data_IF_527277206535
#
_entry.id   IF_527277206535
#
_cell.length_a   1.000
_cell.length_b   1.000
_cell.length_c   1.000
_cell.angle_alpha   90.00
_cell.angle_beta   90.00
_cell.angle_gamma   90.00
#
_symmetry.space_group_name_H-M   'P 1'
#
loop_
_entity.id
_entity.type
_entity.pdbx_description
1 polymer ?
#
# COMPACT_ATOMS: atom_id res chain seq x y z
N UNK A 1 10.63 13.77 -13.73
CA UNK A 1 9.25 14.04 -12.41
C UNK A 1 7.92 14.83 -12.93
N UNK A 2 7.83 15.79 -13.43
CA UNK A 2 6.83 16.83 -14.04
C UNK A 2 5.49 15.80 -14.20
N UNK A 3 5.86 15.07 -15.39
CA UNK A 3 4.61 14.02 -15.83
C UNK A 3 4.59 12.99 -14.12
N UNK A 4 5.09 12.64 -13.48
CA UNK A 4 4.45 12.39 -12.23
C UNK A 4 3.47 13.45 -11.48
N UNK A 5 4.25 14.31 -11.16
CA UNK A 5 3.69 15.36 -10.22
C UNK A 5 2.71 15.70 -10.97
N UNK A 6 2.26 15.78 -12.21
CA UNK A 6 0.93 16.63 -12.74
C UNK A 6 0.54 15.21 -12.73
N UNK A 7 0.54 14.21 -13.19
CA UNK A 7 -0.51 13.10 -12.76
C UNK A 7 -1.00 12.72 -11.22
N UNK A 8 -0.27 12.86 -10.14
CA UNK A 8 -1.10 12.68 -8.91
C UNK A 8 -1.80 13.69 -8.91
N UNK A 9 -1.33 15.54 -8.96
CA UNK A 9 -2.20 16.68 -8.99
C UNK A 9 -3.66 16.13 -9.74
N UNK A 10 -3.34 16.01 -11.03
CA UNK A 10 -4.45 16.04 -11.78
C UNK A 10 -5.61 14.53 -11.37
N UNK A 11 -4.92 13.20 -10.36
CA UNK A 11 -6.05 12.30 -9.76
C UNK A 11 -6.50 12.93 -8.40
N UNK A 12 -5.96 13.73 -7.55
CA UNK A 12 -6.30 14.43 -6.40
C UNK A 12 -7.46 15.24 -7.28
N UNK A 13 -6.96 16.05 -8.15
CA UNK A 13 -8.56 17.33 -8.46
C UNK A 13 -9.29 16.50 -9.09
N UNK A 14 -9.59 15.08 -9.91
CA UNK A 14 -10.55 14.36 -10.50
C UNK A 14 -11.34 14.04 -9.53
N UNK A 15 -10.51 13.61 -8.33
CA UNK A 15 -11.28 13.15 -7.18
C UNK A 15 -12.27 13.97 -6.32
N UNK A 16 -11.49 15.12 -5.92
CA UNK A 16 -12.43 16.39 -5.67
C UNK A 16 -13.28 17.01 -6.23
N UNK A 17 -13.46 16.77 -7.64
CA UNK A 17 -14.41 17.14 -8.44
C UNK A 17 -15.51 16.07 -8.74
N UNK A 18 -15.31 14.54 -8.05
CA UNK A 18 -16.36 14.34 -8.18
C UNK A 18 -17.21 13.72 -6.92
N UNK A 19 -16.96 14.22 -5.88
CA UNK A 19 -17.20 14.04 -4.49
C UNK A 19 -18.48 13.78 -4.34
N UNK A 20 -19.00 12.87 -3.77
CA UNK A 20 -20.24 12.48 -3.29
C UNK A 20 -20.56 11.77 -1.84
N UNK A 21 -21.90 11.94 -1.42
CA UNK A 21 -21.85 10.98 -0.05
C UNK A 21 -21.45 9.03 -0.65
N UNK A 22 -20.65 8.96 0.41
CA UNK A 22 -20.45 7.28 0.41
C UNK A 22 -20.78 6.93 1.85
N UNK A 23 -20.97 5.83 1.54
CA UNK A 23 -20.88 4.32 2.58
C UNK A 23 -19.92 3.80 3.04
N UNK A 24 -19.37 3.48 4.06
CA UNK A 24 -17.77 2.78 3.84
C UNK A 24 -17.89 1.55 4.61
N UNK A 25 -17.65 0.08 3.97
CA UNK A 25 -17.57 -1.21 4.54
C UNK A 25 -15.72 -1.32 4.78
N UNK A 26 -15.57 -2.15 6.27
CA UNK A 26 -14.62 -2.57 5.97
C UNK A 26 -14.54 -3.82 6.75
N UNK A 27 -13.80 -4.50 6.22
CA UNK A 27 -12.83 -5.58 6.07
C UNK A 27 -11.68 -5.94 6.07
N UNK A 28 -11.42 -7.41 6.79
CA UNK A 28 -9.83 -8.05 7.23
C UNK A 28 -9.83 -9.81 6.66
N UNK A 29 -8.96 -9.49 6.46
CA UNK A 29 -8.79 -11.13 6.30
C UNK A 29 -7.64 -11.56 6.25
N UNK A 30 -6.65 -13.10 6.84
CA UNK A 30 -5.65 -13.37 7.17
C UNK A 30 -4.95 -14.28 5.99
N UNK A 31 -3.98 -13.63 5.29
CA UNK A 31 -3.49 -14.13 3.92
C UNK A 31 -2.19 -14.90 3.93
N UNK A 32 -2.23 -16.11 4.16
CA UNK A 32 -1.13 -16.67 4.70
C UNK A 32 0.11 -17.48 3.34
N UNK A 33 -0.54 -17.13 2.57
CA UNK A 33 0.22 -17.80 1.10
C UNK A 33 0.13 -16.47 0.23
N UNK A 34 0.32 -15.46 0.59
CA UNK A 34 0.59 -14.31 -0.76
C UNK A 34 1.60 -13.79 -0.69
N UNK A 35 2.36 -13.84 0.33
CA UNK A 35 3.98 -13.38 0.60
C UNK A 35 4.77 -14.49 1.84
N UNK A 36 6.03 -14.06 1.34
CA UNK A 36 7.20 -14.46 1.85
C UNK A 36 8.31 -13.48 2.47
N UNK A 37 8.54 -13.54 3.31
CA UNK A 37 10.18 -12.65 4.32
C UNK A 37 10.91 -13.42 3.97
N UNK A 38 12.21 -13.14 2.80
CA UNK A 38 13.44 -13.37 2.28
C UNK A 38 14.55 -13.23 3.52
N UNK A 39 14.06 -12.42 4.44
CA UNK A 39 15.30 -11.98 5.41
C UNK A 39 14.98 -12.43 6.92
N UNK A 40 13.49 -12.69 7.05
CA UNK A 40 13.30 -13.08 8.41
C UNK A 40 11.92 -13.83 8.46
N UNK A 41 12.70 -15.06 8.10
CA UNK A 41 11.57 -15.99 7.80
C UNK A 41 10.41 -16.35 9.09
N UNK A 42 9.20 -16.49 8.55
CA UNK A 42 8.27 -16.69 9.20
C UNK A 42 7.48 -15.10 10.33
N UNK A 43 8.61 -14.06 9.99
CA UNK A 43 8.14 -12.59 10.14
C UNK A 43 7.26 -12.01 8.79
N UNK A 44 5.84 -12.23 9.09
CA UNK A 44 4.92 -11.44 8.06
C UNK A 44 4.02 -10.70 8.88
N UNK A 45 3.79 -9.98 8.17
CA UNK A 45 1.66 -9.70 8.53
C UNK A 45 1.20 -9.77 7.31
N UNK A 46 0.10 -10.90 8.06
CA UNK A 46 -0.69 -11.61 6.93
C UNK A 46 -1.82 -10.85 6.68
N UNK A 47 -2.22 -9.53 7.61
CA UNK A 47 -3.73 -9.07 7.73
C UNK A 47 -3.93 -8.24 6.05
N UNK A 48 -4.51 -8.48 5.51
CA UNK A 48 -5.08 -7.92 4.64
C UNK A 48 -6.16 -6.99 4.53
N UNK A 49 -6.22 -5.95 4.81
CA UNK A 49 -7.36 -4.85 4.93
C UNK A 49 -7.98 -4.32 3.80
N UNK A 50 -9.12 -4.22 3.73
CA UNK A 50 -9.93 -3.83 2.57
C UNK A 50 -11.09 -2.42 3.30
N UNK A 51 -11.12 -1.40 2.47
CA UNK A 51 -12.01 -0.37 2.68
C UNK A 51 -12.48 -0.26 1.30
N UNK A 52 -14.05 -0.65 1.19
CA UNK A 52 -14.58 -0.21 -0.03
C UNK A 52 -15.76 0.72 0.12
N UNK A 53 -15.86 2.05 -0.37
CA UNK A 53 -16.27 3.09 -0.56
C UNK A 53 -17.63 2.47 -1.52
N UNK A 54 -19.22 3.03 -0.97
CA UNK A 54 -20.06 2.76 -1.96
C UNK A 54 -20.97 4.14 -1.93
N UNK A 55 -21.81 4.58 -2.92
CA UNK A 55 -22.60 5.74 -3.20
C UNK A 55 -23.76 5.04 -2.79
N UNK A 56 -24.83 6.23 -2.67
CA UNK A 56 -26.16 6.21 -1.86
C UNK A 56 -27.02 4.90 -3.80
N UNK A 57 -26.37 4.93 -4.61
CA UNK A 57 -27.02 3.66 -5.49
C UNK A 57 -26.65 2.39 -5.36
N UNK A 58 -25.78 2.12 -4.23
CA UNK A 58 -25.11 0.81 -3.91
C UNK A 58 -24.01 0.99 -5.32
N UNK A 59 -23.14 1.83 -5.69
CA UNK A 59 -22.15 1.46 -7.08
C UNK A 59 -20.58 1.68 -5.69
N UNK A 60 -20.06 1.23 -6.50
CA UNK A 60 -18.60 1.34 -5.48
C UNK A 60 -17.80 2.18 -6.16
N UNK A 61 -17.72 3.29 -5.22
CA UNK A 61 -16.71 4.36 -5.40
C UNK A 61 -15.11 4.00 -5.81
N UNK A 62 -14.68 3.83 -4.93
CA UNK A 62 -13.35 2.66 -4.82
C UNK A 62 -13.20 1.60 -3.61
N UNK A 63 -12.33 1.02 -4.35
CA UNK A 63 -11.63 -0.22 -3.00
C UNK A 63 -10.54 -0.30 -2.54
N UNK A 64 -9.81 0.52 -1.70
CA UNK A 64 -8.39 0.39 -0.82
C UNK A 64 -8.41 -0.59 -0.62
N UNK A 65 -7.14 -1.18 -0.40
CA UNK A 65 -6.53 -2.60 0.47
C UNK A 65 -5.39 -2.41 0.73
N UNK A 66 -4.51 -2.74 1.56
CA UNK A 66 -3.49 -2.91 2.29
C UNK A 66 -2.88 -4.26 2.91
N UNK A 67 -1.84 -4.31 2.45
CA UNK A 67 -1.10 -5.83 2.56
C UNK A 67 0.28 -5.82 2.39
N UNK A 68 1.29 -6.38 2.50
CA UNK A 68 2.64 -6.55 2.94
C UNK A 68 3.32 -7.46 1.53
N UNK A 69 4.04 -6.51 0.56
CA UNK A 69 4.22 -7.02 -0.78
C UNK A 69 4.73 -6.43 -1.35
N UNK A 70 5.86 -6.73 -2.07
CA UNK A 70 7.32 -5.84 -2.76
C UNK A 70 6.17 -6.16 -3.86
N UNK A 71 5.81 -4.98 -4.72
CA UNK A 71 6.02 -5.52 -6.23
C UNK A 71 7.30 -5.86 -7.30
N UNK A 72 7.61 -7.22 -7.18
CA UNK A 72 8.58 -7.58 -7.45
C UNK A 72 9.01 -8.59 -8.68
N UNK A 73 7.61 -9.41 -8.80
CA UNK A 73 7.46 -10.98 -9.90
C UNK A 73 8.00 -10.76 -10.81
N UNK A 74 7.77 -9.97 -11.63
CA UNK A 74 8.92 -9.29 -13.02
C UNK A 74 9.97 -8.95 -12.80
N UNK A 75 10.79 -9.35 -11.72
CA UNK A 75 12.26 -8.55 -11.14
C UNK A 75 12.95 -9.40 -12.26
N UNK A 76 14.07 -8.40 -13.01
CA UNK A 76 15.09 -8.36 -13.95
C UNK A 76 14.13 -8.06 -15.35
N UNK A 77 12.71 -8.03 -15.19
CA UNK A 77 12.97 -7.48 -16.43
C UNK A 77 12.43 -5.87 -16.71
N UNK A 78 12.80 -5.07 -17.83
CA UNK A 78 12.98 -3.60 -18.06
C UNK A 78 11.87 -2.68 -18.41
N UNK A 79 11.17 -3.59 -18.64
CA UNK A 79 9.72 -2.81 -19.35
C UNK A 79 8.99 -2.04 -18.35
N UNK A 80 8.31 -1.04 -18.58
CA UNK A 80 7.38 -0.33 -17.19
C UNK A 80 6.29 -0.83 -17.35
N UNK A 81 5.68 -1.73 -15.67
CA UNK A 81 4.83 -2.18 -15.84
C UNK A 81 4.14 -2.00 -14.04
N UNK A 82 3.02 -1.96 -13.79
CA UNK A 82 2.49 -2.08 -12.21
C UNK A 82 2.51 -3.75 -11.71
N UNK A 83 3.58 -4.66 -12.54
CA UNK A 83 3.99 -5.86 -11.46
C UNK A 83 2.35 -6.57 -11.67
N UNK A 84 2.65 -7.15 -10.39
CA UNK A 84 1.23 -8.05 -10.22
C UNK A 84 0.26 -7.13 -9.65
N UNK A 85 0.31 -6.46 -9.66
CA UNK A 85 -0.90 -5.10 -9.26
C UNK A 85 -1.65 -4.53 -10.84
N UNK A 86 -1.28 -4.83 -11.40
CA UNK A 86 -1.83 -4.57 -13.05
C UNK A 86 -2.82 -5.65 -12.89
N UNK A 87 -2.46 -6.29 -13.28
CA UNK A 87 -3.96 -7.73 -12.92
C UNK A 87 -5.29 -7.49 -11.78
N UNK A 88 -4.36 -6.86 -10.66
CA UNK A 88 -4.78 -7.08 -9.63
C UNK A 88 -6.28 -5.63 -9.53
N UNK A 89 -5.85 -4.63 -9.95
CA UNK A 89 -6.42 -3.56 -10.43
C UNK A 89 -7.70 -3.92 -11.61
N UNK A 90 -7.10 -4.08 -12.64
CA UNK A 90 -8.55 -5.09 -13.53
C UNK A 90 -9.43 -5.58 -13.12
N UNK A 91 -9.03 -6.91 -12.21
CA UNK A 91 -9.86 -7.79 -11.67
C UNK A 91 -11.00 -7.43 -10.57
N UNK A 92 -10.44 -6.30 -9.72
CA UNK A 92 -10.92 -5.23 -8.40
C UNK A 92 -11.79 -4.70 -9.26
N UNK A 93 -11.81 -3.93 -10.06
CA UNK A 93 -12.14 -2.86 -10.89
C UNK A 93 -13.50 -3.51 -11.57
N UNK A 94 -13.08 -4.74 -12.42
CA UNK A 94 -14.26 -5.63 -13.13
C UNK A 94 -15.28 -6.12 -12.34
N UNK A 95 -15.16 -6.51 -11.09
CA UNK A 95 -15.88 -6.90 -10.11
C UNK A 95 -16.38 -6.06 -9.44
N UNK A 96 -15.97 -4.55 -9.12
CA UNK A 96 -17.07 -3.98 -7.92
C UNK A 96 -16.95 -2.65 -8.50
N UNK A 97 -16.82 -2.28 -10.06
CA UNK A 97 -16.45 -0.74 -10.49
C UNK A 97 -15.51 -0.05 -9.84
N UNK A 98 -16.14 1.32 -9.65
CA UNK A 98 -14.83 2.29 -9.40
C UNK A 98 -13.48 1.78 -8.86
N UNK A 99 -12.67 3.00 -8.39
CA UNK A 99 -11.25 2.60 -8.27
C UNK A 99 -10.55 2.00 -8.09
N UNK A 100 -9.50 0.74 -7.76
CA UNK A 100 -8.62 -0.13 -7.07
C UNK A 100 -7.22 0.63 -6.87
N UNK A 101 -7.87 0.66 -5.48
CA UNK A 101 -6.11 1.77 -4.88
C UNK A 101 -5.43 0.34 -3.76
N UNK A 102 -4.50 -0.14 -4.00
CA UNK A 102 -3.32 -0.93 -3.27
C UNK A 102 -2.53 0.57 -2.24
N UNK A 103 -2.29 -0.05 -1.28
CA UNK A 103 -1.52 0.59 -0.20
C UNK A 103 -0.41 -0.30 0.17
N UNK A 104 1.06 0.10 0.53
CA UNK A 104 2.10 -0.91 0.73
C UNK A 104 1.46 -1.20 2.85
N UNK A 105 1.63 -2.74 3.03
CA UNK A 105 1.53 -2.55 4.36
C UNK A 105 2.87 -2.77 4.92
N UNK A 106 3.14 -3.81 6.16
CA UNK A 106 4.74 -3.71 6.68
C UNK A 106 5.51 -4.94 5.40
N UNK A 107 5.85 -4.12 4.43
CA UNK A 107 7.01 -4.85 3.61
C UNK A 107 8.39 -4.97 3.87
N UNK A 108 9.01 -4.50 4.64
CA UNK A 108 10.17 -4.30 5.35
C UNK A 108 10.82 -5.60 5.20
N UNK A 109 12.26 -5.96 5.45
CA UNK A 109 13.11 -6.92 5.29
C UNK A 109 12.67 -8.05 4.18
N UNK A 110 12.33 -7.10 3.31
CA UNK A 110 12.16 -8.02 1.65
C UNK A 110 10.93 -8.66 1.98
N UNK A 111 9.34 -8.54 2.19
CA UNK A 111 8.54 -9.29 2.12
C UNK A 111 8.19 -9.50 0.54
N UNK A 112 8.22 -9.94 -0.29
CA UNK A 112 7.87 -10.17 -1.45
C UNK A 112 6.46 -11.62 -1.75
N UNK A 113 6.69 -11.53 -3.21
CA UNK A 113 5.40 -12.27 -3.58
C UNK A 113 5.66 -13.58 -3.12
N UNK A 114 4.50 -14.55 -3.05
CA UNK A 114 4.67 -15.90 -2.73
C UNK A 114 3.54 -16.75 -3.57
N UNK A 115 3.37 -17.70 -3.47
CA UNK A 115 2.38 -19.06 -3.65
C UNK A 115 2.69 -19.81 -2.80
N UNK A 116 2.28 -20.52 -1.83
CA UNK A 116 2.85 -21.63 -0.93
C UNK A 116 3.91 -21.38 0.07
N UNK A 117 4.35 -20.20 0.28
CA UNK A 117 6.10 -19.79 0.40
C UNK A 117 6.52 -19.39 -0.69
N UNK A 118 6.83 -19.86 -1.75
CA UNK A 118 7.64 -20.20 -3.03
C UNK A 118 7.35 -19.17 -3.85
N UNK A 119 8.83 -18.67 -4.60
CA UNK A 119 8.34 -17.29 -5.34
C UNK A 119 7.73 -17.52 -6.67
N UNK A 120 6.55 -16.99 -7.12
CA UNK A 120 6.53 -16.84 -8.84
C UNK A 120 7.11 -16.76 -9.54
N UNK A 121 7.92 -17.67 -10.65
CA UNK A 121 8.88 -17.19 -11.70
C UNK A 121 8.34 -15.56 -12.26
N UNK A 122 9.77 -15.43 -12.52
CA UNK A 122 9.94 -13.86 -13.16
C UNK A 122 9.61 -14.09 -14.89
N UNK A 123 8.72 -14.02 -14.90
CA UNK A 123 7.68 -13.57 -15.74
C UNK A 123 6.24 -13.26 -16.11
N UNK A 124 5.77 -13.21 -17.46
CA UNK A 124 4.10 -12.28 -17.45
C UNK A 124 3.38 -13.20 -17.30
N UNK A 125 3.44 -14.25 -17.55
CA UNK A 125 2.63 -15.69 -17.01
C UNK A 125 2.35 -15.89 -16.06
N UNK A 126 3.54 -15.50 -15.20
CA UNK A 126 3.29 -16.24 -13.66
C UNK A 126 3.01 -14.44 -12.79
N UNK A 127 3.52 -13.67 -12.97
CA UNK A 127 3.13 -12.24 -12.73
C UNK A 127 0.94 -12.10 -13.25
N UNK A 128 0.71 -12.75 -14.16
CA UNK A 128 -0.57 -12.30 -14.15
C UNK A 128 -1.17 -13.39 -13.48
N UNK A 129 -0.95 -14.59 -13.20
CA UNK A 129 -1.82 -15.70 -12.41
C UNK A 129 -1.75 -15.13 -10.92
N UNK A 130 -0.54 -14.67 -10.78
CA UNK A 130 -0.56 -14.42 -8.92
C UNK A 130 -0.94 -13.23 -8.69
N UNK A 131 -1.31 -12.19 -9.39
CA UNK A 131 -2.03 -11.15 -9.60
C UNK A 131 -3.41 -11.40 -9.67
N UNK A 132 -3.97 -12.52 -10.36
CA UNK A 132 -5.50 -13.11 -10.16
C UNK A 132 -5.44 -13.32 -9.26
N UNK A 133 -4.48 -14.11 -8.42
CA UNK A 133 -4.92 -14.88 -7.36
C UNK A 133 -5.10 -13.86 -6.13
N UNK A 134 -4.04 -12.96 -6.23
CA UNK A 134 -4.39 -11.82 -5.36
C UNK A 134 -5.70 -10.55 -5.55
N UNK A 135 -6.13 -10.86 -6.54
CA UNK A 135 -7.04 -9.86 -6.82
C UNK A 135 -8.66 -10.51 -5.78
N UNK A 136 -8.60 -11.90 -6.26
CA UNK A 136 -9.64 -12.73 -5.55
C UNK A 136 -9.32 -12.79 -4.12
N UNK A 137 -8.34 -12.75 -3.43
CA UNK A 137 -8.67 -11.83 -2.15
C UNK A 137 -8.76 -11.15 -1.49
N UNK A 138 -8.55 -10.10 -2.24
CA UNK A 138 -8.93 -8.85 -1.77
C UNK A 138 -10.52 -8.56 -2.65
N UNK A 139 -11.01 -9.47 -3.51
CA UNK A 139 -12.38 -9.72 -3.63
C UNK A 139 -13.11 -10.51 -2.79
N UNK A 140 -12.57 -11.41 -2.21
CA UNK A 140 -13.40 -12.25 -1.18
C UNK A 140 -13.64 -11.38 -0.19
N UNK A 141 -12.81 -10.33 0.23
CA UNK A 141 -12.47 -9.54 1.71
C UNK A 141 -13.04 -8.78 1.48
N UNK A 142 -13.32 -8.34 0.39
CA UNK A 142 -14.26 -6.58 0.28
C UNK A 142 -15.87 -6.94 0.23
N UNK A 143 -16.10 -8.56 -0.37
CA UNK A 143 -17.45 -9.03 -0.09
C UNK A 143 -17.96 -8.94 1.70
N UNK A 144 -17.00 -9.43 2.02
CA UNK A 144 -17.15 -9.77 3.90
C UNK A 144 -17.04 -8.44 4.49
N UNK A 145 -17.01 -7.33 3.74
CA UNK A 145 -17.23 -6.02 4.42
C UNK A 145 -18.20 -5.35 5.42
N UNK A 146 -18.03 -5.27 6.57
CA UNK A 146 -19.24 -5.04 7.42
C UNK A 146 -19.44 -3.08 7.07
N UNK A 147 -20.75 -2.79 7.05
CA UNK A 147 -20.84 -1.18 7.35
C UNK A 147 -20.56 -0.37 8.34
N UNK A 148 -19.88 0.70 8.32
CA UNK A 148 -19.19 1.77 9.62
C UNK A 148 -20.77 2.61 9.54
N UNK A 149 -20.85 2.71 10.52
CA UNK A 149 -22.40 3.54 11.30
C UNK A 149 -21.97 4.76 12.04
N UNK A 150 -21.88 5.50 11.69
CA UNK A 150 -21.41 7.08 11.66
C UNK A 150 -19.87 7.03 11.59
N UNK A 151 -19.55 7.33 10.45
CA UNK A 151 -18.37 7.20 10.85
C UNK A 151 -18.00 9.11 10.99
N UNK A 152 -16.94 8.93 11.73
CA UNK A 152 -16.18 10.20 11.52
C UNK A 152 -14.81 9.83 11.58
N UNK A 153 -13.95 11.22 11.18
CA UNK A 153 -12.55 11.01 10.83
C UNK A 153 -11.93 12.57 11.41
N UNK A 154 -11.05 12.31 11.75
CA UNK A 154 -9.49 12.68 12.67
C UNK A 154 -8.21 12.29 11.80
N UNK A 155 -7.45 13.17 11.99
CA UNK A 155 -6.56 13.78 10.93
C UNK A 155 -5.12 14.13 12.06
N UNK A 156 -4.06 13.60 12.72
CA UNK A 156 -3.17 13.81 13.21
C UNK A 156 -2.10 13.47 12.64
N UNK A 157 -0.98 14.56 12.42
CA UNK A 157 0.10 14.90 11.95
C UNK A 157 1.33 15.25 12.94
N UNK A 158 2.61 14.50 12.72
CA UNK A 158 3.52 14.64 13.88
C UNK A 158 4.97 14.53 12.91
N UNK A 159 5.88 15.68 12.99
CA UNK A 159 6.63 16.00 12.55
C UNK A 159 7.96 15.31 13.23
N UNK A 160 8.69 14.84 12.79
CA UNK A 160 9.46 13.80 13.12
C UNK A 160 10.93 14.47 13.14
N UNK A 161 12.04 14.43 13.96
CA UNK A 161 13.51 14.80 13.36
C UNK A 161 14.38 13.43 13.59
N UNK A 162 14.53 12.88 13.13
CA UNK A 162 15.06 11.49 13.32
C UNK A 162 16.68 11.59 12.90
N UNK A 163 18.07 11.21 13.72
CA UNK A 163 18.82 11.70 13.86
C UNK A 163 20.05 11.02 13.07
N UNK A 164 20.64 11.55 11.91
CA UNK A 164 21.50 10.74 10.99
C UNK A 164 22.84 9.91 11.30
N UNK A 165 22.03 8.64 11.76
CA UNK A 165 23.20 8.17 12.77
C UNK A 165 24.77 7.59 11.29
N UNK A 166 24.09 7.55 10.25
CA UNK A 166 24.88 7.10 9.24
C UNK A 166 25.93 7.66 8.13
N UNK A 167 27.69 7.40 9.07
CA UNK A 167 28.87 8.72 8.71
C UNK A 167 28.32 8.26 7.06
N UNK A 168 28.00 7.50 6.36
CA UNK A 168 28.41 7.75 5.18
C UNK A 168 27.23 8.47 3.93
N UNK A 169 26.58 8.31 4.41
CA UNK A 169 25.27 9.23 4.12
C UNK A 169 25.67 11.03 4.54
N UNK A 170 25.88 11.45 5.77
CA UNK A 170 26.54 12.05 5.80
C UNK A 170 27.87 12.89 5.35
N UNK A 171 29.04 11.97 4.78
CA UNK A 171 29.52 12.50 3.66
C UNK A 171 29.43 12.64 2.11
N UNK A 172 28.56 11.40 1.66
CA UNK A 172 27.52 11.95 0.73
C UNK A 172 27.05 13.24 0.48
N UNK A 173 26.01 13.80 1.75
CA UNK A 173 25.34 15.21 1.49
C UNK A 173 26.40 16.32 1.41
N UNK A 174 27.69 16.02 2.56
CA UNK A 174 28.53 17.18 2.94
C UNK A 174 29.46 17.39 1.27
N UNK A 175 29.55 16.42 0.72
CA UNK A 175 29.85 16.32 -0.73
C UNK A 175 28.72 16.60 -2.03
N UNK A 176 28.41 16.80 -1.68
CA UNK A 176 26.81 17.02 -2.50
C UNK A 176 26.38 16.11 -3.71
N UNK A 177 27.05 14.78 -3.17
CA UNK A 177 26.66 13.40 -4.05
C UNK A 177 25.14 13.00 -3.66
N UNK A 178 23.93 13.53 -2.68
CA UNK A 178 23.00 13.40 -2.32
C UNK A 178 22.47 14.73 -2.27
N UNK A 179 20.60 15.00 -2.35
CA UNK A 179 20.42 16.41 -1.83
C UNK A 179 20.38 16.41 -0.37
N UNK A 180 21.17 17.82 -0.01
CA UNK A 180 21.54 17.86 1.59
C UNK A 180 19.83 17.64 2.19
N UNK A 181 19.39 17.15 2.70
CA UNK A 181 17.61 16.81 3.38
C UNK A 181 18.14 17.02 5.02
N UNK A 182 19.50 17.10 5.28
CA UNK A 182 19.13 17.04 6.92
C UNK A 182 20.05 18.88 7.64
N UNK A 183 19.01 18.81 8.57
CA UNK A 183 19.29 20.18 9.47
C UNK A 183 19.61 19.84 10.78
N UNK A 184 21.00 20.30 11.02
CA UNK A 184 21.86 20.15 12.53
C UNK A 184 21.67 18.56 12.44
N UNK A 185 22.42 17.86 11.14
CA UNK A 185 22.64 16.46 11.62
C UNK A 185 21.44 15.60 11.56
N UNK A 186 20.24 15.67 11.48
CA UNK A 186 19.11 15.62 11.61
C UNK A 186 17.92 15.49 10.16
N UNK A 187 17.59 14.21 9.89
CA UNK A 187 16.53 14.08 8.96
C UNK A 187 14.91 14.38 9.71
N UNK A 188 14.42 15.61 8.48
CA UNK A 188 12.78 15.49 9.09
C UNK A 188 12.22 14.89 8.25
N UNK A 189 11.26 14.10 8.57
CA UNK A 189 10.32 13.41 8.29
C UNK A 189 8.95 13.61 9.22
N UNK A 190 8.06 12.90 8.65
CA UNK A 190 6.60 12.96 9.07
C UNK A 190 5.82 11.12 9.46
N UNK A 191 4.65 11.32 10.63
CA UNK A 191 3.63 10.32 10.17
C UNK A 191 2.38 10.90 10.38
N UNK A 192 1.67 10.48 9.56
CA UNK A 192 -0.11 10.77 9.64
C UNK A 192 -0.94 9.61 10.39
N UNK A 193 -1.14 10.07 11.44
CA UNK A 193 -2.57 9.39 11.98
C UNK A 193 -3.91 9.73 11.56
N UNK A 194 -4.58 8.71 10.78
CA UNK A 194 -5.79 9.15 10.08
C UNK A 194 -6.84 8.08 10.85
N UNK A 195 -7.51 8.62 11.85
CA UNK A 195 -8.86 7.47 12.01
C UNK A 195 -10.23 7.68 11.45
N UNK A 196 -10.72 6.53 10.68
CA UNK A 196 -11.91 6.68 9.74
C UNK A 196 -13.14 5.61 10.19
N UNK A 197 -13.75 6.27 11.39
CA UNK A 197 -15.04 5.10 12.55
C UNK A 197 -13.91 4.45 13.05
N UNK A 198 -14.05 3.61 12.55
CA UNK A 198 -13.03 1.92 13.64
C UNK A 198 -11.71 1.73 12.56
N UNK A 199 -11.55 2.16 11.54
CA UNK A 199 -10.23 2.14 10.74
C UNK A 199 -9.49 2.91 11.28
N UNK A 200 -8.08 2.29 11.03
CA UNK A 200 -6.59 3.15 11.76
C UNK A 200 -5.57 3.09 10.92
N UNK A 201 -5.25 4.18 10.20
CA UNK A 201 -4.31 4.35 8.99
C UNK A 201 -3.25 4.84 9.42
N UNK A 202 -2.05 4.80 9.61
CA UNK A 202 -0.36 5.06 9.95
C UNK A 202 0.85 5.25 8.89
N UNK A 203 0.83 6.39 8.64
CA UNK A 203 1.82 6.36 7.41
C UNK A 203 3.11 6.69 8.72
N UNK A 204 4.02 5.62 7.95
CA UNK A 204 5.69 5.15 8.95
C UNK A 204 6.60 5.81 7.74
N UNK A 205 7.47 6.40 7.95
CA UNK A 205 8.42 6.61 7.14
C UNK A 205 9.53 5.69 6.86
N UNK A 206 9.65 5.28 5.77
CA UNK A 206 10.65 3.90 5.35
C UNK A 206 9.72 2.67 4.85
N UNK A 207 10.26 1.53 5.35
CA UNK A 207 9.24 0.10 5.02
C UNK A 207 9.76 -0.63 6.08
N UNK A 208 8.25 -0.45 7.11
CA UNK A 208 8.01 -1.27 8.41
C UNK A 208 8.53 -2.41 8.19
N UNK A 209 8.76 -3.16 9.56
CA UNK A 209 9.42 -4.78 9.43
C UNK A 209 8.00 -5.17 10.25
N UNK A 210 7.60 -6.31 9.56
CA UNK A 210 6.44 -6.62 9.87
C UNK A 210 5.96 -7.27 10.96
N UNK A 211 6.97 -7.23 11.83
CA UNK A 211 7.03 -7.31 13.42
C UNK A 211 6.93 -5.98 14.00
N UNK A 212 6.74 -4.80 13.57
CA UNK A 212 6.07 -4.06 14.07
C UNK A 212 4.89 -4.03 13.70
N UNK A 213 3.88 -4.62 12.95
CA UNK A 213 2.95 -4.37 12.54
C UNK A 213 1.91 -5.51 13.53
N UNK A 214 1.98 -6.34 14.25
CA UNK A 214 1.53 -7.16 14.99
C UNK A 214 1.21 -6.13 16.28
N UNK A 215 -0.64 -5.77 15.82
CA UNK A 215 -0.90 -5.30 17.13
C UNK A 215 -2.07 -5.95 17.46
#
# INVERSE_FOLDING_TARGET
MAYLRFGAINCVNGAIQNLQPAELYLSQSNQWDLSRNSRVPDSLDQTMAVLRAVNKEGKTIAVLFNFGAHAEVLKGKKEISADFLGPVYREVEREFGGTAIFVNGALGAMVGPAENGKKPESNWESMEKYGKRFAEAVILTARDGWRVENPDIAIKREVLKIPLQNFRFRLAMAFGLIPERSADGRITSEINFWRLGPAWIVTVPGEPYPAFAEL
#
